data_IF_624825637484
#
_entry.id   IF_624825637484
#
_cell.length_a   1.000
_cell.length_b   1.000
_cell.length_c   1.000
_cell.angle_alpha   90.00
_cell.angle_beta   90.00
_cell.angle_gamma   90.00
#
_symmetry.space_group_name_H-M   'P 1'
#
loop_
_entity.id
_entity.type
_entity.pdbx_description
1 polymer ?
#
# COMPACT_ATOMS: atom_id res chain seq x y z
N UNK A 1 10.85 -92.24 -27.07
CA UNK A 1 10.91 -91.83 -25.74
C UNK A 1 11.33 -90.59 -25.54
N UNK A 2 10.98 -89.01 -25.44
CA UNK A 2 11.11 -88.03 -24.14
C UNK A 2 9.54 -87.07 -24.63
N UNK A 3 8.94 -86.97 -23.57
CA UNK A 3 7.70 -86.36 -23.20
C UNK A 3 8.65 -85.06 -23.20
N UNK A 4 8.63 -84.07 -23.73
CA UNK A 4 9.01 -82.27 -22.99
C UNK A 4 7.89 -81.81 -22.65
N UNK A 5 7.06 -81.65 -21.29
CA UNK A 5 6.26 -80.72 -20.42
C UNK A 5 6.40 -79.59 -20.53
N UNK A 6 5.35 -78.66 -21.07
CA UNK A 6 5.68 -77.43 -20.93
C UNK A 6 5.27 -76.12 -19.42
N UNK A 7 5.64 -75.94 -18.22
CA UNK A 7 5.11 -75.66 -17.20
C UNK A 7 5.12 -74.20 -17.19
N UNK A 8 4.09 -73.77 -17.74
CA UNK A 8 3.61 -71.98 -17.78
C UNK A 8 3.58 -71.06 -15.90
N UNK A 9 4.52 -70.91 -16.19
CA UNK A 9 4.79 -69.67 -14.98
C UNK A 9 3.88 -68.44 -14.99
N UNK A 10 2.35 -68.70 -13.95
CA UNK A 10 2.07 -67.52 -13.94
C UNK A 10 2.44 -66.23 -13.39
N UNK A 11 1.96 -65.01 -13.37
CA UNK A 11 3.08 -63.84 -12.68
C UNK A 11 1.71 -63.73 -11.39
N UNK A 12 2.52 -62.96 -9.91
CA UNK A 12 2.12 -63.06 -8.63
C UNK A 12 1.41 -61.67 -8.55
N UNK A 13 1.07 -61.19 -10.07
CA UNK A 13 0.73 -59.52 -9.55
C UNK A 13 -0.97 -59.84 -9.87
N UNK A 14 -1.61 -61.12 -9.27
CA UNK A 14 -2.99 -60.96 -9.59
C UNK A 14 -3.47 -60.80 -7.48
N UNK A 15 -2.85 -61.31 -6.76
CA UNK A 15 -3.21 -61.10 -5.06
C UNK A 15 -2.83 -59.66 -4.47
N UNK A 16 -2.89 -58.62 -5.35
CA UNK A 16 -2.96 -57.92 -4.59
C UNK A 16 -3.54 -56.35 -4.72
N UNK A 17 -4.36 -56.76 -5.63
CA UNK A 17 -5.65 -55.87 -5.90
C UNK A 17 -6.89 -55.79 -5.11
N UNK A 18 -6.59 -56.98 -4.36
CA UNK A 18 -8.20 -57.59 -3.66
C UNK A 18 -8.39 -56.44 -1.75
N UNK A 19 -7.39 -56.18 -1.55
CA UNK A 19 -7.03 -55.42 0.00
C UNK A 19 -7.22 -53.91 -0.30
N UNK A 20 -7.11 -53.73 -0.97
CA UNK A 20 -7.59 -52.25 -1.38
C UNK A 20 -8.92 -51.57 -1.32
N UNK A 21 -9.99 -52.72 -0.88
CA UNK A 21 -12.02 -52.18 -1.19
C UNK A 21 -12.49 -51.84 0.49
N UNK A 22 -11.60 -52.11 1.08
CA UNK A 22 -12.43 -51.68 2.30
C UNK A 22 -11.98 -51.17 3.29
N UNK A 23 -11.39 -49.43 2.71
CA UNK A 23 -11.80 -48.68 3.64
C UNK A 23 -12.92 -47.91 3.91
N UNK A 24 -13.46 -47.85 5.36
CA UNK A 24 -15.16 -47.22 4.92
C UNK A 24 -14.77 -46.07 4.72
N UNK A 25 -15.91 -45.51 4.01
CA UNK A 25 -15.51 -44.05 3.85
C UNK A 25 -16.72 -43.38 4.91
N UNK A 26 -15.77 -42.87 6.12
CA UNK A 26 -16.70 -42.00 7.17
C UNK A 26 -17.49 -40.89 6.75
N UNK A 27 -18.43 -40.83 6.00
CA UNK A 27 -19.13 -40.13 5.60
C UNK A 27 -20.12 -39.17 6.79
N UNK A 28 -19.44 -38.26 6.76
CA UNK A 28 -20.00 -36.89 7.70
C UNK A 28 -21.12 -36.75 7.49
N UNK A 29 -22.54 -36.96 7.52
CA UNK A 29 -23.49 -36.49 7.22
C UNK A 29 -23.82 -35.32 8.59
N UNK A 30 -23.11 -33.74 7.33
CA UNK A 30 -23.09 -32.90 8.75
C UNK A 30 -25.02 -32.26 8.54
N UNK A 31 -24.99 -32.53 9.87
CA UNK A 31 -26.36 -31.87 10.69
C UNK A 31 -26.48 -30.47 10.10
N UNK A 32 -27.75 -30.09 9.45
CA UNK A 32 -28.25 -29.42 9.37
C UNK A 32 -28.85 -27.85 10.65
N UNK A 33 -27.95 -27.39 10.96
CA UNK A 33 -28.47 -26.73 12.45
C UNK A 33 -29.36 -25.80 12.22
N UNK A 34 -30.84 -25.83 12.88
CA UNK A 34 -31.93 -25.33 12.75
C UNK A 34 -31.78 -24.23 13.96
N UNK A 35 -32.21 -22.85 13.60
CA UNK A 35 -32.67 -21.50 14.47
C UNK A 35 -33.96 -21.27 14.65
N UNK A 36 -34.30 -21.36 16.30
CA UNK A 36 -36.03 -21.07 16.49
C UNK A 36 -36.19 -19.26 16.68
N UNK A 37 -36.87 -18.82 15.47
CA UNK A 37 -36.71 -17.49 15.33
C UNK A 37 -37.32 -16.98 16.73
N UNK A 38 -38.03 -17.66 17.08
CA UNK A 38 -39.20 -17.42 18.42
C UNK A 38 -38.38 -16.36 19.48
N UNK A 39 -36.80 -16.95 20.17
CA UNK A 39 -36.14 -16.20 20.47
C UNK A 39 -35.45 -15.27 20.00
N UNK A 40 -35.34 -14.71 18.87
CA UNK A 40 -35.64 -13.15 18.25
C UNK A 40 -36.40 -12.25 18.68
N UNK A 41 -36.13 -11.16 19.27
CA UNK A 41 -37.11 -10.21 20.03
C UNK A 41 -36.96 -9.07 18.71
N UNK A 42 -37.98 -9.00 18.61
CA UNK A 42 -38.16 -7.80 17.30
C UNK A 42 -39.90 -7.60 16.45
N UNK A 43 -40.24 -6.92 16.04
CA UNK A 43 -41.58 -6.18 15.16
C UNK A 43 -41.86 -7.45 13.92
N UNK A 44 -40.90 -8.06 13.13
CA UNK A 44 -40.40 -8.44 12.24
C UNK A 44 -39.93 -9.71 12.11
N UNK A 45 -40.85 -11.32 11.68
CA UNK A 45 -40.57 -12.30 11.81
C UNK A 45 -38.81 -12.11 10.72
N UNK A 46 -37.78 -12.92 11.60
CA UNK A 46 -36.31 -12.41 11.06
C UNK A 46 -36.42 -14.02 10.24
N UNK A 47 -36.24 -14.25 9.16
CA UNK A 47 -35.97 -15.27 8.76
C UNK A 47 -34.32 -16.04 9.10
N UNK A 48 -34.55 -17.07 10.23
CA UNK A 48 -32.86 -17.31 10.62
C UNK A 48 -32.36 -18.73 9.46
N UNK A 49 -33.22 -19.33 8.87
CA UNK A 49 -32.67 -20.30 8.16
C UNK A 49 -31.38 -20.07 7.22
N UNK A 50 -31.06 -18.88 6.83
CA UNK A 50 -30.35 -18.07 6.17
C UNK A 50 -29.22 -18.71 6.76
N UNK A 51 -29.04 -18.49 8.35
CA UNK A 51 -28.03 -18.87 9.26
C UNK A 51 -27.41 -20.05 9.20
N UNK A 52 -28.49 -20.90 9.01
CA UNK A 52 -27.85 -22.16 8.98
C UNK A 52 -26.57 -22.58 8.63
N UNK A 53 -26.57 -22.14 7.61
CA UNK A 53 -25.31 -22.17 6.78
C UNK A 53 -24.59 -21.25 6.93
N UNK A 54 -24.20 -20.97 7.26
CA UNK A 54 -23.16 -19.97 7.83
C UNK A 54 -23.18 -18.52 8.36
N UNK A 55 -22.48 -17.90 7.77
CA UNK A 55 -23.23 -16.37 8.45
C UNK A 55 -22.97 -15.58 7.11
N UNK A 56 -24.69 -15.45 6.44
CA UNK A 56 -24.31 -14.92 5.20
C UNK A 56 -24.96 -13.19 5.50
N UNK A 57 -24.37 -12.56 4.80
CA UNK A 57 -24.17 -10.54 4.98
C UNK A 57 -25.82 -10.24 4.04
N UNK A 58 -26.79 -9.52 4.52
CA UNK A 58 -27.68 -8.83 3.87
C UNK A 58 -27.37 -7.89 3.14
N UNK A 59 -28.01 -7.25 1.80
CA UNK A 59 -28.01 -6.52 1.10
C UNK A 59 -28.33 -5.13 2.01
N UNK A 60 -27.10 -3.90 1.92
CA UNK A 60 -27.62 -2.44 3.17
C UNK A 60 -26.08 -2.16 2.96
N UNK A 61 -26.00 -0.87 3.48
CA UNK A 61 -24.50 -0.36 3.99
C UNK A 61 -24.30 -0.67 5.71
N UNK A 62 -22.63 -1.11 5.63
CA UNK A 62 -22.14 -1.51 6.03
C UNK A 62 -21.00 -0.76 6.73
N UNK A 63 -20.27 -0.51 7.63
CA UNK A 63 -19.17 0.18 8.03
C UNK A 63 -18.20 -1.16 7.64
N UNK A 64 -17.25 -1.05 6.96
CA UNK A 64 -15.95 -1.83 6.80
C UNK A 64 -14.23 -1.49 7.03
N UNK A 65 -13.43 -1.76 7.39
CA UNK A 65 -12.43 -1.91 7.61
C UNK A 65 -11.93 -3.07 6.32
N UNK A 66 -10.87 -2.42 5.28
CA UNK A 66 -10.51 -2.73 4.31
C UNK A 66 -9.02 -3.16 4.58
N UNK A 67 -8.63 -4.64 4.40
CA UNK A 67 -7.30 -4.82 3.98
C UNK A 67 -7.26 -5.47 2.38
N UNK A 68 -5.67 -4.79 2.21
CA UNK A 68 -5.21 -5.64 0.67
C UNK A 68 -4.11 -6.20 1.05
N UNK A 69 -3.72 -7.68 0.73
CA UNK A 69 -2.88 -8.08 0.80
C UNK A 69 -2.68 -8.38 2.18
N UNK A 70 -3.68 -8.77 3.50
CA UNK A 70 -3.45 -8.39 4.99
C UNK A 70 -2.79 -6.94 4.98
N UNK A 71 -2.36 -6.19 4.47
CA UNK A 71 -2.17 -4.54 4.94
C UNK A 71 -3.35 -3.63 5.10
N UNK A 72 -3.38 -3.04 5.79
CA UNK A 72 -4.75 -2.73 6.14
C UNK A 72 -4.02 -1.27 5.58
N UNK A 73 -5.36 -0.67 4.47
CA UNK A 73 -5.36 0.58 3.43
C UNK A 73 -6.26 1.62 4.56
N UNK A 74 -7.62 1.29 4.26
CA UNK A 74 -8.39 2.35 5.49
C UNK A 74 -9.03 1.68 6.35
N UNK A 75 -9.06 2.63 6.99
CA UNK A 75 -9.57 2.04 8.60
C UNK A 75 -11.11 2.27 8.54
N UNK A 76 -11.76 2.88 8.02
CA UNK A 76 -13.24 2.79 8.38
C UNK A 76 -13.63 3.49 6.90
N UNK A 77 -14.83 2.89 5.90
CA UNK A 77 -15.95 2.97 5.06
C UNK A 77 -17.02 2.31 4.83
N UNK A 78 -18.25 3.54 4.93
CA UNK A 78 -19.24 2.66 4.58
C UNK A 78 -19.83 2.53 3.35
N UNK A 79 -19.56 0.85 2.97
CA UNK A 79 -19.89 0.34 1.86
C UNK A 79 -20.79 -0.34 1.54
N UNK A 80 -21.45 -0.71 0.32
CA UNK A 80 -23.08 -0.91 -0.09
C UNK A 80 -22.76 -2.36 -0.58
N UNK A 81 -23.17 -2.90 0.51
CA UNK A 81 -23.12 -4.90 0.21
C UNK A 81 -24.24 -4.90 -0.61
N UNK A 82 -24.53 -5.27 -2.16
CA UNK A 82 -25.87 -5.28 -3.66
C UNK A 82 -26.17 -7.09 -3.26
N UNK A 83 -27.21 -7.13 -3.63
CA UNK A 83 -27.86 -8.78 -3.68
C UNK A 83 -27.13 -9.22 -5.28
N UNK A 84 -26.51 -10.44 -5.32
CA UNK A 84 -25.60 -10.55 -6.15
C UNK A 84 -26.73 -12.21 -6.65
N UNK A 85 -27.79 -12.41 -5.83
CA UNK A 85 -28.54 -13.46 -5.97
C UNK A 85 -28.44 -14.74 -5.28
N UNK A 86 -26.86 -14.67 -4.78
CA UNK A 86 -26.66 -15.46 -3.85
C UNK A 86 -26.93 -15.20 -2.64
N UNK A 87 -26.77 -16.40 -1.07
CA UNK A 87 -27.02 -15.90 0.16
C UNK A 87 -26.11 -15.40 0.48
N UNK A 88 -24.85 -14.51 0.03
CA UNK A 88 -24.32 -13.47 0.04
C UNK A 88 -24.16 -12.60 -0.43
N UNK A 89 -24.46 -11.39 0.15
CA UNK A 89 -24.22 -9.94 -0.72
C UNK A 89 -22.81 -9.87 -0.96
N UNK A 90 -22.87 -9.23 -2.01
CA UNK A 90 -21.14 -8.58 -2.74
C UNK A 90 -20.96 -7.70 -2.07
N UNK A 91 -19.41 -6.99 -2.07
CA UNK A 91 -19.51 -5.55 -1.86
C UNK A 91 -19.25 -5.24 -3.15
N UNK A 92 -20.20 -4.27 -2.87
CA UNK A 92 -20.02 -3.11 -4.38
C UNK A 92 -18.55 -2.19 -4.41
N UNK A 93 -17.51 -2.65 -5.13
CA UNK A 93 -16.48 -2.03 -5.42
C UNK A 93 -16.48 -0.56 -6.20
N UNK A 94 -15.85 0.43 -6.08
CA UNK A 94 -16.09 1.48 -7.13
C UNK A 94 -14.83 1.49 -7.71
N UNK A 95 -15.02 2.38 -8.80
CA UNK A 95 -13.68 2.61 -9.52
C UNK A 95 -13.03 3.55 -8.39
N UNK A 96 -13.38 4.68 -7.82
CA UNK A 96 -12.96 5.60 -6.98
C UNK A 96 -12.19 4.98 -5.51
N UNK A 97 -12.83 3.62 -5.46
CA UNK A 97 -12.60 2.73 -4.00
C UNK A 97 -10.96 2.33 -4.56
N UNK A 98 -11.00 1.32 -6.21
CA UNK A 98 -9.70 0.67 -6.32
C UNK A 98 -8.55 1.42 -6.00
N UNK A 99 -8.60 3.47 -6.72
CA UNK A 99 -7.18 4.09 -7.01
C UNK A 99 -7.05 3.87 -5.61
N UNK A 100 -8.09 4.55 -4.62
CA UNK A 100 -7.60 4.26 -3.26
C UNK A 100 -6.89 3.28 -2.47
N UNK A 101 -7.01 1.69 -3.02
CA UNK A 101 -6.72 0.77 -2.65
C UNK A 101 -5.07 0.74 -3.65
N UNK A 102 -4.53 1.40 -4.19
CA UNK A 102 -3.52 1.51 -4.32
C UNK A 102 -3.60 0.39 -5.54
N UNK A 103 -4.54 0.38 -6.22
CA UNK A 103 -4.95 -0.89 -7.67
C UNK A 103 -4.54 -0.05 -8.76
N UNK A 104 -3.76 -0.59 -9.81
CA UNK A 104 -3.78 0.55 -11.19
C UNK A 104 -4.50 -0.07 -12.36
N UNK A 105 -5.30 0.33 -12.04
CA UNK A 105 -6.93 0.02 -13.27
C UNK A 105 -6.22 0.17 -14.61
N UNK A 106 -5.30 0.32 -15.54
CA UNK A 106 -4.80 0.45 -16.72
C UNK A 106 -3.92 -0.88 -16.89
N UNK A 107 -4.18 -1.83 -15.67
CA UNK A 107 -3.10 -3.21 -15.91
C UNK A 107 -4.46 -4.01 -15.45
N UNK A 108 -5.77 -3.62 -15.60
CA UNK A 108 -6.76 -4.59 -15.30
C UNK A 108 -7.71 -5.53 -17.21
N UNK A 109 -7.24 -6.64 -16.95
CA UNK A 109 -7.34 -6.96 -18.28
C UNK A 109 -8.71 -7.00 -18.74
N UNK A 110 -9.52 -6.35 -18.52
CA UNK A 110 -10.85 -5.90 -19.15
C UNK A 110 -10.86 -4.21 -18.64
N UNK A 111 -11.33 -3.39 -19.39
CA UNK A 111 -11.43 -2.02 -19.28
C UNK A 111 -12.37 -1.53 -18.14
N UNK A 112 -11.77 -1.27 -17.15
CA UNK A 112 -12.92 -0.85 -16.17
C UNK A 112 -14.02 0.42 -16.44
N UNK A 113 -14.74 0.65 -16.43
CA UNK A 113 -15.97 1.49 -16.73
C UNK A 113 -15.87 2.49 -15.73
N UNK A 114 -15.47 3.90 -16.85
CA UNK A 114 -14.99 5.56 -16.10
C UNK A 114 -16.37 5.54 -15.35
N UNK A 115 -17.52 4.92 -15.28
CA UNK A 115 -19.02 5.45 -14.36
C UNK A 115 -18.43 4.89 -13.28
N UNK A 116 -18.82 5.25 -11.71
CA UNK A 116 -18.83 5.10 -10.65
C UNK A 116 -19.65 3.90 -10.11
N UNK A 117 -20.05 2.98 -11.07
CA UNK A 117 -20.77 1.73 -10.79
C UNK A 117 -20.09 0.59 -10.11
N UNK A 118 -21.02 -0.01 -8.88
CA UNK A 118 -20.18 -1.28 -8.50
C UNK A 118 -19.63 -1.92 -9.44
N UNK A 119 -18.38 -2.25 -9.51
CA UNK A 119 -17.90 -3.55 -9.73
C UNK A 119 -18.02 -4.94 -9.07
N UNK A 120 -18.67 -5.83 -9.93
CA UNK A 120 -19.37 -7.20 -9.23
C UNK A 120 -18.05 -7.81 -9.01
N UNK A 121 -18.11 -9.20 -10.33
CA UNK A 121 -16.90 -10.04 -9.54
C UNK A 121 -15.64 -9.40 -10.15
N UNK A 122 -14.18 -8.93 -9.01
CA UNK A 122 -12.94 -8.42 -8.95
C UNK A 122 -12.23 -9.33 -9.94
N UNK A 123 -12.41 -10.17 -9.53
CA UNK A 123 -11.88 -11.67 -10.24
C UNK A 123 -11.85 -11.09 -11.87
N UNK A 124 -13.10 -11.33 -12.49
CA UNK A 124 -13.27 -10.74 -13.91
C UNK A 124 -12.11 -9.70 -14.23
N UNK A 125 -12.21 -8.51 -13.91
CA UNK A 125 -11.44 -7.24 -14.01
C UNK A 125 -9.55 -7.93 -14.16
N UNK A 126 -9.27 -8.32 -12.56
CA UNK A 126 -8.00 -8.91 -12.43
C UNK A 126 -7.96 -10.38 -11.69
N UNK A 127 -7.52 -11.04 -12.71
CA UNK A 127 -7.60 -12.33 -12.60
C UNK A 127 -6.47 -13.02 -11.30
N UNK A 128 -6.87 -13.43 -10.40
CA UNK A 128 -6.32 -14.13 -9.22
C UNK A 128 -6.82 -12.91 -7.54
N UNK A 129 -7.51 -12.02 -8.28
CA UNK A 129 -7.95 -11.52 -7.42
C UNK A 129 -9.17 -12.18 -6.64
N UNK A 130 -9.48 -12.33 -5.09
CA UNK A 130 -10.25 -12.31 -4.37
C UNK A 130 -11.23 -11.55 -3.55
N UNK A 131 -12.04 -11.66 -2.70
CA UNK A 131 -12.65 -10.33 -2.19
C UNK A 131 -13.10 -11.54 -1.00
N UNK A 132 -13.24 -11.31 0.05
CA UNK A 132 -14.05 -11.90 1.62
C UNK A 132 -14.30 -11.17 2.39
N UNK A 133 -15.65 -10.84 2.61
CA UNK A 133 -15.82 -10.07 4.25
C UNK A 133 -15.88 -11.08 5.39
N UNK A 134 -15.67 -11.09 5.94
CA UNK A 134 -15.84 -10.75 7.73
C UNK A 134 -17.02 -10.36 8.79
N UNK A 135 -17.94 -10.63 8.79
CA UNK A 135 -19.11 -9.57 9.26
C UNK A 135 -18.36 -9.67 10.97
N UNK A 136 -17.99 -10.43 11.27
CA UNK A 136 -17.67 -10.53 12.72
C UNK A 136 -16.84 -9.50 13.49
N UNK A 137 -15.23 -9.16 12.04
CA UNK A 137 -14.58 -8.17 12.42
C UNK A 137 -14.78 -7.01 11.83
N UNK A 138 -16.01 -6.48 11.02
CA UNK A 138 -16.33 -5.68 10.19
C UNK A 138 -15.13 -5.73 9.05
N UNK A 139 -14.53 -7.12 8.45
CA UNK A 139 -13.05 -6.35 7.79
C UNK A 139 -13.16 -6.78 6.14
N UNK A 140 -12.90 -6.35 5.27
CA UNK A 140 -12.73 -6.37 3.96
C UNK A 140 -11.62 -7.15 3.83
N UNK A 141 -10.86 -8.33 3.48
CA UNK A 141 -10.00 -8.79 2.78
C UNK A 141 -10.20 -8.84 1.56
N UNK A 142 -9.63 -8.06 1.00
CA UNK A 142 -9.18 -7.83 -0.90
C UNK A 142 -7.52 -8.45 -0.95
N UNK A 143 -7.70 -9.66 -1.82
CA UNK A 143 -5.88 -10.19 -2.19
C UNK A 143 -6.51 -10.21 -3.48
N UNK A 144 -4.65 -9.36 -3.89
CA UNK A 144 -4.45 -9.27 -5.15
C UNK A 144 -3.13 -9.37 -5.95
N UNK A 145 -2.62 -9.98 -7.35
CA UNK A 145 -1.52 -10.00 -7.32
C UNK A 145 -1.21 -8.59 -7.84
N UNK A 146 0.29 -8.42 -6.79
CA UNK A 146 0.69 -7.88 -7.06
C UNK A 146 1.23 -6.73 -9.18
N UNK A 147 1.05 -7.91 -9.66
CA UNK A 147 1.39 -7.23 -10.63
C UNK A 147 -0.21 -6.08 -11.19
N UNK A 148 -1.09 -5.89 -10.60
CA UNK A 148 -2.27 -5.38 -10.65
C UNK A 148 -2.13 -3.89 -9.74
N UNK A 149 -1.21 -4.14 -8.75
CA UNK A 149 -1.25 -2.78 -8.22
C UNK A 149 -0.10 -1.82 -8.65
N UNK A 150 0.27 -0.57 -7.82
CA UNK A 150 1.00 0.66 -8.05
C UNK A 150 2.10 -0.03 -7.57
N UNK A 151 3.19 0.22 -7.88
CA UNK A 151 4.36 -0.31 -7.75
C UNK A 151 5.12 1.11 -7.50
N UNK A 152 5.18 1.19 -5.70
CA UNK A 152 5.52 2.54 -5.37
C UNK A 152 6.69 1.52 -4.79
N UNK A 153 8.33 2.10 -5.54
CA UNK A 153 9.30 1.55 -4.17
C UNK A 153 9.23 1.64 -3.08
N UNK A 154 10.27 1.51 -2.48
CA UNK A 154 10.41 1.51 -0.93
C UNK A 154 10.70 2.98 -0.49
N UNK A 155 10.44 3.21 0.40
CA UNK A 155 10.71 4.96 0.48
C UNK A 155 10.41 5.77 -0.29
N UNK A 156 9.48 5.61 -1.14
CA UNK A 156 9.00 6.88 -1.98
C UNK A 156 7.99 7.40 -1.18
N UNK A 157 7.90 8.83 -1.20
CA UNK A 157 6.50 9.51 -0.62
C UNK A 157 5.69 10.20 -1.75
N UNK A 158 4.46 9.82 -2.22
CA UNK A 158 3.32 9.94 -3.19
C UNK A 158 3.83 11.94 -2.92
N UNK A 159 3.49 12.07 -4.28
CA UNK A 159 3.55 13.95 -4.25
C UNK A 159 2.23 14.46 -3.87
N UNK A 160 1.23 13.84 -3.66
CA UNK A 160 0.58 14.40 -2.77
C UNK A 160 0.49 14.66 -1.57
N UNK A 161 1.24 13.94 -0.80
CA UNK A 161 1.87 14.31 0.58
C UNK A 161 2.86 15.18 1.19
N UNK A 162 3.68 15.79 -0.15
CA UNK A 162 4.35 16.59 -0.39
C UNK A 162 3.72 18.06 -0.22
N UNK A 163 4.64 19.10 1.20
CA UNK A 163 4.01 20.48 1.52
C UNK A 163 5.21 21.32 1.27
N UNK A 164 4.77 22.26 0.10
CA UNK A 164 5.67 23.44 -0.38
C UNK A 164 6.20 24.46 0.43
N UNK A 165 6.24 23.71 1.90
CA UNK A 165 6.45 24.94 2.59
C UNK A 165 5.34 25.99 2.63
N UNK A 166 6.27 27.12 3.61
CA UNK A 166 5.57 28.40 4.00
C UNK A 166 6.62 29.24 3.05
N UNK A 167 6.38 30.68 2.58
CA UNK A 167 6.85 31.49 2.14
C UNK A 167 7.44 32.50 3.16
N UNK A 168 8.73 32.31 3.55
CA UNK A 168 9.45 32.94 4.63
C UNK A 168 10.94 33.70 3.32
N UNK A 169 10.89 35.09 4.21
CA UNK A 169 12.23 35.09 4.30
C UNK A 169 13.52 34.86 4.76
N UNK A 170 14.52 34.86 5.09
CA UNK A 170 15.25 34.19 6.26
C UNK A 170 16.69 35.14 6.10
N UNK A 171 17.16 35.36 6.94
CA UNK A 171 18.42 36.41 7.34
C UNK A 171 19.45 35.62 8.30
N UNK A 172 20.37 35.23 7.96
CA UNK A 172 21.23 34.68 8.71
C UNK A 172 22.96 35.26 8.29
N UNK A 173 23.21 35.56 9.62
CA UNK A 173 24.80 36.13 9.89
C UNK A 173 25.95 35.35 10.80
N UNK A 174 27.09 35.25 10.18
CA UNK A 174 28.41 34.54 10.27
C UNK A 174 29.52 35.66 10.80
N UNK A 175 29.69 35.93 12.02
CA UNK A 175 31.31 36.77 12.21
C UNK A 175 31.79 36.25 13.10
N UNK A 176 33.37 36.08 12.43
CA UNK A 176 34.65 35.64 13.14
C UNK A 176 35.76 36.39 13.16
N UNK A 177 35.99 36.18 14.47
CA UNK A 177 37.31 36.86 14.46
C UNK A 177 38.40 36.36 15.22
N UNK A 178 39.85 36.77 14.75
CA UNK A 178 41.25 36.08 14.76
C UNK A 178 42.27 36.82 15.07
N UNK A 179 42.89 36.79 15.89
CA UNK A 179 43.79 37.68 16.79
C UNK A 179 45.26 36.72 16.69
N UNK A 180 46.18 36.79 15.75
CA UNK A 180 47.58 36.67 16.32
C UNK A 180 48.88 37.02 15.98
N UNK A 181 49.64 36.79 17.45
CA UNK A 181 50.70 37.22 17.94
C UNK A 181 51.92 35.97 17.10
N UNK A 182 52.48 36.54 16.92
CA UNK A 182 54.23 36.30 16.47
C UNK A 182 54.92 37.24 16.70
N UNK A 183 56.71 36.60 17.19
CA UNK A 183 57.69 37.84 18.02
C UNK A 183 57.94 38.52 17.04
N UNK A 184 57.59 39.00 15.85
CA UNK A 184 57.82 40.05 14.82
C UNK A 184 56.74 40.53 14.11
N UNK A 185 55.14 40.02 14.40
CA UNK A 185 54.46 40.62 14.00
C UNK A 185 53.00 40.32 14.56
N UNK A 186 52.46 41.19 14.58
CA UNK A 186 50.79 41.14 15.53
C UNK A 186 49.78 41.08 14.25
N UNK A 187 49.00 40.27 13.88
CA UNK A 187 47.65 40.74 12.70
C UNK A 187 46.26 39.69 13.58
N UNK A 188 44.91 40.58 13.31
CA UNK A 188 44.14 40.37 13.39
C UNK A 188 43.11 40.10 11.79
N UNK A 189 42.59 39.03 12.26
CA UNK A 189 41.29 38.73 10.74
C UNK A 189 39.96 38.36 11.34
N UNK A 190 39.50 39.56 10.76
CA UNK A 190 37.78 39.72 10.69
C UNK A 190 36.75 38.84 9.40
N UNK A 191 36.50 38.13 9.90
CA UNK A 191 35.42 37.40 9.05
C UNK A 191 33.66 37.97 9.25
N UNK A 192 32.77 38.30 8.77
CA UNK A 192 31.80 38.50 8.25
C UNK A 192 30.83 37.77 7.34
N UNK A 193 29.70 36.66 7.16
CA UNK A 193 29.09 36.42 6.23
C UNK A 193 27.19 36.76 6.49
N UNK A 194 27.18 37.01 5.58
CA UNK A 194 25.62 37.32 5.55
C UNK A 194 24.63 36.51 4.56
N UNK A 195 24.04 35.51 5.03
CA UNK A 195 23.10 35.06 4.07
C UNK A 195 21.83 35.75 4.06
N UNK A 196 20.46 36.03 3.12
CA UNK A 196 19.65 36.29 3.17
C UNK A 196 18.68 35.90 1.75
N UNK A 197 17.96 35.81 1.93
CA UNK A 197 16.47 35.52 0.62
C UNK A 197 15.83 34.63 0.93
N UNK A 198 14.20 34.92 0.39
CA UNK A 198 13.34 34.05 0.39
C UNK A 198 13.79 32.31 0.18
N UNK A 199 12.52 31.47 0.67
CA UNK A 199 12.81 30.03 0.87
C UNK A 199 12.69 29.23 -0.31
N UNK A 200 12.25 29.94 -1.43
CA UNK A 200 12.62 29.87 -2.69
C UNK A 200 14.01 29.94 -3.57
N UNK A 201 14.81 30.85 -3.22
CA UNK A 201 15.76 31.59 -3.56
C UNK A 201 16.96 32.13 -2.73
N UNK A 202 18.35 31.93 -1.92
CA UNK A 202 19.16 32.84 -0.97
C UNK A 202 20.09 33.08 -1.89
N UNK A 203 21.04 34.47 -1.72
CA UNK A 203 21.75 34.60 -1.68
C UNK A 203 22.91 34.92 -0.55
N UNK A 204 24.13 34.85 -0.91
CA UNK A 204 25.27 34.87 0.44
C UNK A 204 26.16 36.07 0.38
N UNK A 205 26.53 36.94 0.92
CA UNK A 205 27.70 37.75 0.78
C UNK A 205 28.90 37.46 1.94
N UNK A 206 30.09 37.58 1.65
CA UNK A 206 31.44 37.65 2.39
C UNK A 206 32.25 38.29 2.39
N UNK A 207 32.53 38.98 3.91
CA UNK A 207 33.51 39.77 3.73
C UNK A 207 34.63 39.27 4.84
N UNK A 208 36.11 39.77 4.41
CA UNK A 208 36.77 39.00 4.99
C UNK A 208 37.81 40.53 5.02
N UNK A 209 38.17 41.43 6.18
CA UNK A 209 39.36 41.82 6.17
C UNK A 209 40.32 41.52 7.27
N UNK A 210 41.61 42.18 7.33
CA UNK A 210 42.65 41.72 8.34
C UNK A 210 43.50 42.82 8.39
N UNK A 211 43.61 43.25 9.30
CA UNK A 211 44.70 44.50 9.79
C UNK A 211 46.04 43.68 9.72
N UNK A 212 47.36 44.53 10.33
CA UNK A 212 48.35 43.98 10.42
C UNK A 212 49.08 45.00 11.29
N UNK A 213 49.40 45.41 12.41
CA UNK A 213 49.63 46.51 13.69
C UNK A 213 48.34 47.80 13.37
N UNK A 214 48.82 48.65 12.91
CA UNK A 214 47.81 49.73 13.29
C UNK A 214 46.61 49.93 12.42
N UNK A 215 46.75 49.73 11.05
CA UNK A 215 45.80 49.56 9.86
C UNK A 215 44.91 48.43 9.50
N UNK A 216 43.79 48.42 9.72
CA UNK A 216 42.67 47.38 8.99
C UNK A 216 42.95 47.35 7.56
N UNK A 217 43.05 46.10 6.53
CA UNK A 217 42.79 46.08 5.12
C UNK A 217 42.45 45.23 4.44
N UNK A 218 41.03 45.51 3.99
CA UNK A 218 39.92 44.24 3.41
C UNK A 218 40.65 43.54 2.48
N UNK A 219 40.79 42.62 2.33
CA UNK A 219 41.50 41.43 1.79
C UNK A 219 40.54 40.63 0.42
N UNK A 220 39.15 40.14 1.14
CA UNK A 220 38.36 39.95 -0.05
C UNK A 220 36.65 40.53 0.22
N UNK A 221 36.02 40.46 -0.86
CA UNK A 221 34.72 40.84 -0.56
C UNK A 221 34.11 40.17 -1.30
N UNK A 222 32.93 38.66 -1.36
CA UNK A 222 32.75 37.69 -2.27
C UNK A 222 31.12 37.63 -2.23
N UNK A 223 30.36 37.90 -3.58
CA UNK A 223 28.58 37.78 -3.36
C UNK A 223 28.45 36.69 -4.06
N UNK A 224 27.49 35.46 -3.62
CA UNK A 224 27.30 34.47 -4.25
C UNK A 224 25.44 34.23 -4.15
N UNK A 225 25.05 34.07 -5.47
CA UNK A 225 23.80 34.12 -5.60
C UNK A 225 23.13 32.64 -5.81
N UNK A 226 22.57 31.92 -5.00
CA UNK A 226 22.62 30.62 -5.24
C UNK A 226 20.65 30.33 -5.33
N UNK A 227 20.60 29.88 -6.50
CA UNK A 227 18.71 30.11 -6.85
C UNK A 227 19.07 28.27 -6.89
N UNK A 228 17.65 27.91 -6.10
CA UNK A 228 17.61 26.55 -6.10
C UNK A 228 15.70 26.59 -7.59
N UNK A 229 16.56 26.18 -8.10
CA UNK A 229 15.78 25.76 -9.57
C UNK A 229 14.83 24.31 -8.99
N UNK A 230 13.53 25.01 -9.17
CA UNK A 230 12.79 23.49 -8.62
C UNK A 230 12.87 22.58 -9.85
N UNK A 231 14.13 21.98 -10.38
CA UNK A 231 13.60 21.34 -11.45
C UNK A 231 13.67 19.91 -10.79
N UNK A 232 12.95 19.27 -9.70
CA UNK A 232 12.68 18.21 -9.03
C UNK A 232 11.17 17.98 -9.95
N UNK A 233 10.43 18.94 -10.04
CA UNK A 233 8.82 18.25 -10.38
C UNK A 233 8.30 17.35 -12.05
N UNK A 234 9.67 18.36 -12.40
CA UNK A 234 9.74 17.93 -14.34
C UNK A 234 10.11 16.72 -14.53
N UNK A 235 11.42 15.83 -13.60
CA UNK A 235 12.36 14.82 -14.01
C UNK A 235 11.51 13.57 -13.47
N UNK A 236 10.44 13.26 -12.64
CA UNK A 236 9.84 12.06 -12.47
C UNK A 236 8.48 11.76 -12.93
N UNK A 237 8.19 12.90 -13.66
CA UNK A 237 6.76 12.55 -14.79
C UNK A 237 7.10 11.92 -15.90
N UNK A 238 8.45 11.81 -16.29
CA UNK A 238 9.02 10.76 -17.36
C UNK A 238 9.31 9.72 -17.26
N UNK A 239 9.35 9.09 -16.07
CA UNK A 239 9.87 7.41 -15.96
C UNK A 239 8.67 6.59 -15.41
#
# INVERSE_FOLDING_TARGET
MEKRTWIARRPRWRLLLITLACYPILSSAQEEVEFNSNFLMGSNKIDTSRYAKGNPVSPGEYQVQIYLNNKQIVNELNLEFQDNGTAQAEPCLKPSLLERLEVDSEKAVIPIPADEQCLGDLAHYFPGSSVSYDPLNLRLDVVMPQVFLQQIPVGTVPPSRWENGIPALLLAYDTNYYHQVSSTRDSDTAYAGLTYGPTSAHGASVLAARSTGTAMTTISATTVRISISSAISRRCARR
#
